data_IF_379651709664
#
_entry.id   IF_379651709664
#
_cell.length_a   1.000
_cell.length_b   1.000
_cell.length_c   1.000
_cell.angle_alpha   90.00
_cell.angle_beta   90.00
_cell.angle_gamma   90.00
#
_symmetry.space_group_name_H-M   'P 1'
#
loop_
_entity.id
_entity.type
_entity.pdbx_description
1 polymer ?
#
# COMPACT_ATOMS: atom_id res chain seq x y z
N UNK A 1 -2.09 29.99 -10.76
CA UNK A 1 -1.75 28.76 -11.23
C UNK A 1 -2.04 27.60 -10.41
N UNK A 2 -2.78 27.14 -9.87
CA UNK A 2 -3.28 26.08 -8.24
C UNK A 2 -3.12 24.93 -9.63
N UNK A 3 -2.31 23.86 -9.24
CA UNK A 3 -1.96 22.23 -10.14
C UNK A 3 -2.88 21.94 -8.64
N UNK A 4 -4.06 21.35 -8.62
CA UNK A 4 -4.95 20.59 -8.19
C UNK A 4 -4.51 19.41 -8.59
N UNK A 5 -3.70 18.50 -7.45
CA UNK A 5 -2.91 17.36 -8.10
C UNK A 5 -4.11 16.04 -7.21
N UNK A 6 -5.03 16.17 -8.11
CA UNK A 6 -6.29 15.08 -7.36
C UNK A 6 -5.97 13.46 -7.24
N UNK A 7 -5.06 13.28 -5.93
CA UNK A 7 -5.09 12.10 -5.59
C UNK A 7 -6.16 11.39 -5.42
N UNK A 8 -6.57 10.74 -6.57
CA UNK A 8 -7.84 9.39 -6.20
C UNK A 8 -7.63 8.88 -4.94
N UNK A 9 -8.51 9.21 -3.96
CA UNK A 9 -8.73 8.27 -2.74
C UNK A 9 -9.79 8.15 -2.97
N UNK A 10 -10.75 6.60 -3.13
CA UNK A 10 -11.52 6.29 -3.01
C UNK A 10 -12.21 6.32 -1.49
N UNK A 11 -12.47 7.36 -1.48
CA UNK A 11 -13.61 7.99 0.18
C UNK A 11 -14.70 7.98 -0.47
N UNK A 12 -15.43 7.44 -0.95
CA UNK A 12 -17.09 7.67 -1.20
C UNK A 12 -17.61 6.41 -0.57
N UNK A 13 -18.34 6.75 -0.17
CA UNK A 13 -19.95 6.56 1.36
C UNK A 13 -20.36 5.19 1.49
N UNK A 14 -19.25 4.29 0.83
CA UNK A 14 -19.49 2.53 0.86
C UNK A 14 -18.62 2.03 1.48
N UNK A 15 -18.43 1.49 2.50
CA UNK A 15 -17.69 0.56 3.29
C UNK A 15 -16.07 0.13 3.06
N UNK A 16 -15.69 0.41 2.13
CA UNK A 16 -14.72 -0.17 1.97
C UNK A 16 -13.44 0.59 2.50
N UNK A 17 -12.12 0.08 3.53
CA UNK A 17 -11.31 0.80 4.34
C UNK A 17 -10.56 1.12 3.11
N UNK A 18 -10.12 2.45 3.29
CA UNK A 18 -8.89 3.09 2.97
C UNK A 18 -7.80 2.50 3.36
N UNK A 19 -6.94 2.68 2.39
CA UNK A 19 -5.54 2.39 2.66
C UNK A 19 -4.26 2.47 2.29
N UNK A 20 -4.03 3.01 3.23
CA UNK A 20 -2.35 3.61 2.68
C UNK A 20 -1.19 2.66 2.40
N UNK A 21 -0.90 2.62 1.19
CA UNK A 21 0.21 1.57 0.99
C UNK A 21 1.54 2.34 1.02
N UNK A 22 2.34 1.63 2.08
CA UNK A 22 3.85 2.72 1.79
C UNK A 22 4.66 1.97 1.02
N UNK A 23 3.80 1.17 -0.16
CA UNK A 23 4.84 1.02 -1.43
C UNK A 23 5.19 2.18 -1.89
N UNK A 24 6.60 2.85 -1.72
CA UNK A 24 7.41 3.19 -2.22
C UNK A 24 8.04 1.49 -2.49
N UNK A 25 7.91 1.14 -4.34
CA UNK A 25 8.44 -0.15 -4.30
C UNK A 25 9.78 0.18 -5.10
N UNK A 26 9.93 1.38 -5.17
CA UNK A 26 11.06 1.89 -5.92
C UNK A 26 11.77 3.63 -5.66
N UNK A 27 10.60 4.42 -5.43
CA UNK A 27 10.86 5.57 -5.21
C UNK A 27 11.95 5.96 -4.06
N UNK A 28 13.35 5.97 -4.00
CA UNK A 28 14.22 6.29 -3.29
C UNK A 28 15.37 5.66 -3.40
N UNK A 29 15.09 3.97 -4.44
CA UNK A 29 16.17 2.83 -4.77
C UNK A 29 17.15 3.49 -5.72
N UNK A 30 18.57 3.77 -5.57
CA UNK A 30 19.88 4.30 -6.31
C UNK A 30 19.65 3.49 -7.60
N UNK A 31 18.75 2.61 -7.86
CA UNK A 31 18.85 1.78 -9.11
C UNK A 31 17.30 1.40 -9.98
N UNK A 32 16.56 2.25 -9.12
CA UNK A 32 14.75 1.47 -9.05
C UNK A 32 14.47 0.39 -9.59
N UNK A 33 14.97 -0.43 -9.09
CA UNK A 33 14.78 -2.20 -8.60
C UNK A 33 13.90 -1.90 -7.46
N UNK A 34 12.69 -3.04 -7.71
CA UNK A 34 11.79 -3.37 -6.29
C UNK A 34 12.47 -3.72 -5.69
N UNK A 35 12.50 -3.38 -4.29
CA UNK A 35 12.67 -4.11 -2.72
C UNK A 35 14.42 -3.34 -2.72
N UNK A 36 14.72 -3.00 -3.67
CA UNK A 36 16.06 -2.38 -3.33
C UNK A 36 16.48 -1.65 -1.82
N UNK A 37 17.40 -1.41 -1.48
CA UNK A 37 18.09 -0.42 -0.03
C UNK A 37 17.57 0.78 -0.23
N UNK A 38 17.17 1.90 0.67
CA UNK A 38 16.70 3.15 0.24
C UNK A 38 18.02 3.68 1.26
N UNK A 39 19.15 4.66 1.19
CA UNK A 39 19.23 6.04 1.75
C UNK A 39 18.97 7.06 0.95
N UNK A 40 18.54 7.50 2.48
CA UNK A 40 17.88 9.09 2.33
C UNK A 40 18.24 9.89 3.83
N UNK A 41 18.71 11.15 3.31
CA UNK A 41 18.43 11.92 4.50
C UNK A 41 17.22 12.22 5.46
N UNK A 42 17.39 12.71 6.51
CA UNK A 42 16.09 13.18 6.95
C UNK A 42 15.34 13.69 6.32
N UNK A 43 15.80 15.44 5.81
CA UNK A 43 15.55 15.87 5.45
C UNK A 43 14.79 15.73 3.75
N UNK A 44 15.22 14.80 3.19
CA UNK A 44 14.93 14.18 2.16
C UNK A 44 13.35 13.61 2.22
N UNK A 45 13.22 12.65 3.36
CA UNK A 45 12.01 11.76 3.62
C UNK A 45 10.98 12.77 3.89
N UNK A 46 11.77 13.95 4.97
CA UNK A 46 9.65 14.65 5.59
C UNK A 46 9.18 15.80 4.27
N UNK A 47 10.54 16.36 3.36
CA UNK A 47 9.99 17.38 2.44
C UNK A 47 9.36 15.97 1.14
N UNK A 48 9.53 15.29 0.65
CA UNK A 48 9.64 14.72 -0.62
C UNK A 48 8.98 12.96 -0.43
N UNK A 49 8.99 12.58 0.58
CA UNK A 49 8.45 11.05 0.82
C UNK A 49 7.02 10.83 1.83
N UNK A 50 7.36 11.81 2.79
CA UNK A 50 6.69 11.99 4.20
C UNK A 50 5.33 12.92 3.64
N UNK A 51 5.38 13.97 2.76
CA UNK A 51 4.18 14.52 3.01
C UNK A 51 2.56 13.56 1.91
N UNK A 52 2.59 13.15 1.13
CA UNK A 52 1.48 11.78 0.75
C UNK A 52 0.87 11.04 1.54
N UNK A 53 1.77 10.53 2.57
CA UNK A 53 1.32 9.72 4.27
C UNK A 53 0.43 10.90 5.24
N UNK A 54 0.95 12.05 5.46
CA UNK A 54 0.69 12.65 6.18
C UNK A 54 -0.65 13.03 5.37
N UNK A 55 -1.07 13.33 4.23
CA UNK A 55 -2.01 14.04 3.80
C UNK A 55 -3.10 12.99 4.01
N UNK A 56 -2.64 11.04 3.75
CA UNK A 56 -3.73 10.34 3.87
C UNK A 56 -4.11 9.76 5.51
N UNK A 57 -3.09 10.41 6.28
CA UNK A 57 -3.58 10.08 8.03
C UNK A 57 -4.32 11.49 8.21
N UNK A 58 -3.81 12.27 7.75
CA UNK A 58 -5.00 13.52 7.86
C UNK A 58 -6.67 13.60 7.36
N UNK A 59 -6.56 12.57 6.30
CA UNK A 59 -7.70 12.62 5.54
C UNK A 59 -8.39 11.25 6.17
N UNK A 60 -7.62 10.31 7.26
CA UNK A 60 -8.62 9.66 8.28
C UNK A 60 -8.24 8.12 7.42
N UNK A 61 -7.15 8.33 6.61
CA UNK A 61 -6.96 6.85 6.76
C UNK A 61 -6.53 6.00 7.95
N UNK A 62 -7.51 4.24 7.78
CA UNK A 62 -7.54 3.82 8.98
C UNK A 62 -6.16 2.61 8.79
N UNK A 63 -5.90 2.62 7.87
CA UNK A 63 -4.97 1.41 7.64
C UNK A 63 -3.76 1.63 6.75
N UNK A 64 -2.45 1.37 7.61
CA UNK A 64 -0.98 1.29 6.75
C UNK A 64 -0.37 0.09 6.29
N UNK A 65 -0.03 -0.22 4.81
CA UNK A 65 1.04 -1.51 5.01
C UNK A 65 2.31 -0.84 4.94
N UNK A 66 3.13 -2.05 5.28
CA UNK A 66 4.80 -1.53 5.66
C UNK A 66 5.73 -1.94 4.63
N UNK A 67 6.69 -2.14 3.95
CA UNK A 67 7.26 -2.08 2.74
C UNK A 67 8.67 -2.86 3.22
N UNK A 68 8.94 -3.70 2.05
CA UNK A 68 10.50 -4.73 2.01
C UNK A 68 11.42 -4.14 2.01
N UNK A 69 11.28 -2.83 1.95
CA UNK A 69 12.76 -2.25 1.49
C UNK A 69 13.44 -2.03 3.29
N UNK A 70 15.11 -1.91 2.93
CA UNK A 70 15.74 -1.06 4.25
C UNK A 70 15.91 -0.30 3.99
N UNK A 71 15.34 1.22 4.96
CA UNK A 71 15.78 2.05 5.24
C UNK A 71 16.99 2.36 5.81
N UNK A 72 18.28 3.25 5.59
CA UNK A 72 19.77 3.33 5.95
C UNK A 72 20.22 2.23 6.17
N UNK A 73 19.53 1.24 5.96
CA UNK A 73 20.63 -0.06 6.23
C UNK A 73 19.55 -1.14 7.32
N UNK A 74 18.66 -0.71 7.76
CA UNK A 74 17.65 -1.27 8.98
C UNK A 74 15.89 -1.60 7.91
N UNK A 75 15.99 -3.15 7.77
CA UNK A 75 14.62 -3.32 7.14
C UNK A 75 13.57 -2.70 7.93
N UNK A 76 12.02 -2.50 7.74
CA UNK A 76 11.28 -1.21 7.36
C UNK A 76 10.59 -2.20 8.80
N UNK A 77 10.27 -3.46 8.34
CA UNK A 77 9.38 -4.12 8.81
C UNK A 77 10.00 -4.64 10.74
N UNK A 78 11.29 -3.90 10.97
CA UNK A 78 12.02 -4.25 12.03
C UNK A 78 12.47 -2.29 12.38
N UNK A 79 11.59 -1.48 11.58
CA UNK A 79 13.10 -0.30 12.15
C UNK A 79 11.91 0.76 12.68
N UNK A 80 12.33 1.59 14.09
CA UNK A 80 11.54 1.72 15.30
C UNK A 80 11.27 3.68 14.76
N UNK A 81 12.45 4.08 14.41
CA UNK A 81 12.66 5.11 13.68
C UNK A 81 11.45 5.88 12.80
N UNK A 82 11.00 4.70 12.41
CA UNK A 82 10.13 5.03 11.08
C UNK A 82 8.49 4.79 11.51
N UNK A 83 8.62 3.36 11.76
CA UNK A 83 7.19 2.77 12.34
C UNK A 83 6.40 3.41 13.56
N UNK A 84 7.62 3.51 14.91
CA UNK A 84 7.38 4.37 16.16
C UNK A 84 6.94 5.83 15.97
N UNK A 85 8.28 6.07 16.08
CA UNK A 85 8.67 7.77 16.30
C UNK A 85 8.01 8.33 15.04
N UNK A 86 8.20 8.27 14.09
CA UNK A 86 7.67 9.22 12.91
C UNK A 86 6.28 8.39 12.86
N UNK A 87 5.51 7.32 12.45
CA UNK A 87 4.52 7.44 12.49
C UNK A 87 3.20 7.39 13.37
N UNK A 88 4.09 7.24 14.74
CA UNK A 88 3.12 6.73 16.02
C UNK A 88 2.90 8.08 16.61
N UNK A 89 4.51 8.85 16.90
CA UNK A 89 4.40 10.14 17.54
C UNK A 89 4.19 10.97 16.60
N UNK A 90 4.88 11.20 15.98
CA UNK A 90 5.57 12.49 14.81
C UNK A 90 3.26 12.88 14.00
N UNK A 91 3.10 11.30 13.88
CA UNK A 91 2.46 11.50 12.66
C UNK A 91 1.10 11.21 13.09
N UNK A 92 1.05 11.02 14.76
CA UNK A 92 -0.29 10.40 15.33
C UNK A 92 -1.10 9.58 14.85
N UNK A 93 -0.38 8.38 13.79
CA UNK A 93 -1.17 7.71 13.37
C UNK A 93 -2.52 6.35 14.24
N UNK A 94 -3.32 6.66 14.31
CA UNK A 94 -4.03 6.02 15.08
C UNK A 94 -5.10 4.30 14.66
N UNK A 95 -4.95 4.23 13.36
CA UNK A 95 -5.12 2.86 12.88
C UNK A 95 -3.82 1.76 12.86
N UNK A 96 -4.31 0.99 12.47
CA UNK A 96 -3.19 -0.57 12.45
C UNK A 96 -2.22 -0.36 11.44
N UNK A 97 -0.93 -0.98 11.57
CA UNK A 97 0.13 -1.34 10.33
C UNK A 97 -0.14 -3.09 9.85
N UNK A 98 -0.27 -3.26 8.93
CA UNK A 98 -0.01 -4.79 8.36
C UNK A 98 1.08 -4.63 7.56
N UNK A 99 2.09 -5.80 7.80
CA UNK A 99 3.03 -6.29 6.84
C UNK A 99 3.10 -6.08 5.41
N UNK A 100 3.95 -6.10 4.90
CA UNK A 100 3.43 -6.31 3.21
C UNK A 100 3.80 -8.35 3.20
N UNK A 101 3.20 -8.65 2.03
CA UNK A 101 3.45 -10.42 1.87
C UNK A 101 4.75 -10.94 2.33
N UNK A 102 5.12 -11.09 3.40
CA UNK A 102 5.75 -12.75 3.60
C UNK A 102 7.49 -11.17 4.69
N UNK A 103 6.79 -9.95 4.13
CA UNK A 103 7.81 -8.92 4.79
C UNK A 103 8.76 -9.50 5.92
N UNK A 104 7.78 -9.94 7.25
CA UNK A 104 9.03 -10.24 8.51
C UNK A 104 9.86 -11.69 8.57
N UNK A 105 9.62 -12.77 7.17
CA UNK A 105 10.35 -13.68 7.34
C UNK A 105 11.54 -13.07 6.01
N UNK A 106 11.31 -12.24 5.23
CA UNK A 106 12.57 -11.10 4.30
C UNK A 106 13.77 -10.97 5.60
N UNK A 107 13.16 -10.56 6.17
CA UNK A 107 14.59 -10.25 7.64
C UNK A 107 15.56 -11.37 7.67
N UNK A 108 14.98 -12.27 7.62
CA UNK A 108 15.92 -14.08 7.74
C UNK A 108 16.39 -14.15 6.25
N UNK A 109 15.47 -14.28 5.40
CA UNK A 109 16.04 -14.81 4.06
C UNK A 109 16.44 -14.40 3.04
N UNK A 110 16.03 -12.57 3.05
CA UNK A 110 16.49 -11.51 2.27
C UNK A 110 17.49 -10.61 2.86
N UNK A 111 17.35 -10.08 3.97
CA UNK A 111 18.13 -9.15 4.17
C UNK A 111 19.42 -9.75 5.17
N UNK A 112 18.92 -10.64 5.73
CA UNK A 112 19.95 -11.09 6.58
C UNK A 112 19.97 -10.75 7.35
N UNK A 113 19.35 -10.44 8.69
CA UNK A 113 19.03 -9.40 9.93
C UNK A 113 18.47 -10.12 10.90
N UNK A 114 18.26 -11.24 10.51
CA UNK A 114 17.46 -12.60 11.53
C UNK A 114 18.14 -13.42 11.12
N UNK A 115 18.77 -14.42 12.51
CA UNK A 115 19.08 -15.25 12.53
C UNK A 115 18.28 -16.81 12.03
N UNK A 116 16.73 -16.48 12.05
CA UNK A 116 15.80 -17.35 11.88
C UNK A 116 14.11 -16.70 11.38
N UNK A 117 13.49 -17.11 11.54
CA UNK A 117 12.31 -16.74 10.96
C UNK A 117 11.36 -16.20 12.39
N UNK A 118 11.53 -16.96 13.84
CA UNK A 118 11.40 -16.64 15.08
C UNK A 118 11.79 -15.42 15.38
N UNK A 119 13.40 -15.12 15.03
CA UNK A 119 14.38 -14.16 15.10
C UNK A 119 13.32 -13.02 14.93
N UNK A 120 13.15 -13.04 13.94
CA UNK A 120 12.78 -11.93 12.62
C UNK A 120 10.95 -11.11 13.43
N UNK A 121 10.25 -12.59 13.55
CA UNK A 121 9.35 -12.41 14.27
C UNK A 121 9.37 -11.57 15.59
N UNK A 122 10.20 -11.73 16.27
CA UNK A 122 10.57 -11.06 17.60
C UNK A 122 11.47 -9.71 17.20
N UNK A 123 12.15 -9.45 16.28
CA UNK A 123 12.52 -8.27 15.62
C UNK A 123 11.74 -7.09 15.36
N UNK A 124 10.87 -7.68 14.45
CA UNK A 124 9.85 -6.67 14.24
C UNK A 124 8.82 -6.69 15.45
N UNK A 125 8.21 -7.44 16.44
CA UNK A 125 7.11 -6.82 17.52
C UNK A 125 8.19 -5.85 18.33
N UNK A 126 9.26 -6.55 18.66
CA UNK A 126 10.42 -5.61 18.95
C UNK A 126 10.36 -4.19 18.82
N UNK A 127 11.02 -3.96 17.42
CA UNK A 127 11.60 -3.13 16.47
C UNK A 127 10.25 -2.17 16.31
N UNK A 128 9.47 -2.22 15.47
CA UNK A 128 7.97 -1.66 14.93
C UNK A 128 6.74 -1.72 15.65
N UNK A 129 5.78 -0.84 14.83
CA UNK A 129 4.55 -1.13 15.49
C UNK A 129 3.50 -1.79 14.57
N UNK A 130 4.10 -3.00 13.80
CA UNK A 130 3.32 -3.85 12.49
C UNK A 130 2.03 -4.56 13.91
N UNK A 131 0.94 -4.29 13.51
CA UNK A 131 -0.16 -4.84 14.16
C UNK A 131 -0.92 -5.93 13.65
N UNK A 132 -0.50 -6.39 12.41
CA UNK A 132 -1.01 -7.55 11.82
C UNK A 132 0.71 -8.01 10.66
N UNK A 133 0.83 -8.86 11.10
CA UNK A 133 1.57 -9.96 10.21
C UNK A 133 1.07 -10.25 8.72
N UNK A 134 1.18 -10.12 7.78
CA UNK A 134 0.49 -10.82 6.41
C UNK A 134 1.32 -12.26 6.15
N UNK A 135 1.35 -13.45 6.91
CA UNK A 135 1.54 -14.77 6.22
C UNK A 135 1.18 -14.70 5.25
N UNK A 136 1.63 -15.46 4.34
CA UNK A 136 0.57 -15.82 2.97
C UNK A 136 0.74 -17.70 2.93
N UNK A 137 1.76 -18.43 3.80
CA UNK A 137 1.70 -20.21 3.20
C UNK A 137 1.31 -20.87 4.90
N UNK A 138 1.66 -20.20 5.80
CA UNK A 138 1.51 -21.21 6.84
C UNK A 138 0.78 -20.09 8.22
N UNK A 139 0.77 -21.30 9.43
CA UNK A 139 0.47 -20.58 10.91
C UNK A 139 1.52 -20.47 11.63
N UNK A 140 2.67 -20.57 10.89
CA UNK A 140 4.01 -20.92 11.83
C UNK A 140 4.14 -19.29 12.95
N UNK A 141 3.80 -17.98 12.51
CA UNK A 141 3.77 -17.27 12.89
C UNK A 141 3.11 -17.06 14.41
N UNK A 142 2.28 -17.98 14.56
CA UNK A 142 0.95 -18.20 15.68
C UNK A 142 2.10 -18.64 16.87
N UNK A 143 2.69 -20.14 16.39
CA UNK A 143 3.73 -20.77 16.89
C UNK A 143 4.94 -19.70 17.60
N UNK A 144 5.54 -19.43 17.00
CA UNK A 144 6.39 -18.00 17.36
C UNK A 144 6.11 -17.05 18.51
N UNK A 145 4.75 -16.26 17.92
CA UNK A 145 4.32 -15.50 19.09
C UNK A 145 4.01 -16.09 20.51
N UNK A 146 3.28 -17.34 20.29
CA UNK A 146 3.31 -18.07 21.62
C UNK A 146 4.41 -18.13 22.79
N UNK A 147 5.34 -18.84 21.49
CA UNK A 147 7.16 -19.38 22.02
C UNK A 147 7.78 -18.13 22.92
N UNK A 148 8.20 -16.62 21.95
CA UNK A 148 8.06 -15.86 22.44
C UNK A 148 7.82 -14.83 23.96
N UNK A 149 6.05 -14.53 23.86
CA UNK A 149 5.45 -14.24 24.84
C UNK A 149 5.84 -15.40 26.02
N UNK A 150 5.46 -16.85 25.96
CA UNK A 150 6.20 -17.45 27.06
C UNK A 150 7.25 -17.41 27.40
N UNK A 151 8.49 -17.08 26.56
CA UNK A 151 10.10 -16.58 27.24
C UNK A 151 9.81 -15.58 27.71
N UNK A 152 9.05 -14.79 27.70
CA UNK A 152 9.08 -13.03 28.00
C UNK A 152 9.49 -12.14 27.48
N UNK A 153 9.69 -12.70 26.00
CA UNK A 153 10.32 -11.54 24.94
C UNK A 153 9.55 -10.34 24.34
N UNK A 154 8.16 -11.13 24.12
CA UNK A 154 7.35 -9.88 23.73
C UNK A 154 6.36 -9.96 25.16
N UNK A 155 5.97 -8.73 25.36
CA UNK A 155 5.29 -8.73 26.66
C UNK A 155 3.26 -8.75 26.07
N UNK A 156 2.99 -8.98 27.15
CA UNK A 156 0.89 -9.60 26.47
C UNK A 156 0.44 -8.01 25.69
N UNK A 157 1.49 -6.69 26.48
CA UNK A 157 0.46 -5.24 26.47
C UNK A 157 0.82 -4.92 24.80
N UNK A 158 2.04 -5.20 24.32
CA UNK A 158 2.85 -5.29 22.44
C UNK A 158 1.23 -5.99 21.57
N UNK A 159 1.33 -7.41 22.26
CA UNK A 159 -0.02 -8.01 21.35
C UNK A 159 -1.38 -7.07 22.22
N UNK A 160 -1.78 -6.76 22.98
CA UNK A 160 -3.12 -5.73 23.49
C UNK A 160 -3.41 -4.65 23.04
N UNK A 161 -2.15 -4.18 22.60
CA UNK A 161 -1.73 -2.69 21.29
C UNK A 161 -2.32 -2.96 20.08
N UNK A 162 -1.42 -3.96 19.50
CA UNK A 162 -1.94 -4.60 18.25
C UNK A 162 -3.28 -4.89 17.82
N UNK A 163 -3.80 -6.04 18.88
CA UNK A 163 -5.32 -6.18 18.90
C UNK A 163 -6.33 -5.09 19.16
N UNK A 164 -6.20 -3.98 19.78
CA UNK A 164 -6.96 -2.81 19.99
C UNK A 164 -7.08 -2.00 18.31
N UNK A 165 -5.79 -1.75 18.18
CA UNK A 165 -6.16 -0.77 17.08
C UNK A 165 -6.99 -1.84 15.76
N UNK A 166 -6.75 -3.13 15.32
CA UNK A 166 -7.17 -4.00 15.06
C UNK A 166 -9.22 -3.95 14.97
N UNK A 167 -9.19 -4.17 16.51
CA UNK A 167 -10.71 -4.40 17.15
C UNK A 167 -11.06 -2.42 16.59
N UNK A 168 -10.44 -1.74 17.04
CA UNK A 168 -10.91 -0.60 16.89
C UNK A 168 -11.17 -0.05 15.64
N UNK A 169 -10.65 -0.28 14.49
CA UNK A 169 -10.79 -0.28 12.56
C UNK A 169 -12.04 -1.40 12.43
N UNK A 170 -12.27 -2.25 12.70
CA UNK A 170 -13.30 -3.36 12.66
C UNK A 170 -14.85 -3.03 13.35
N UNK A 171 -14.42 -2.19 14.46
CA UNK A 171 -15.72 -1.10 14.84
C UNK A 171 -16.46 -0.38 14.12
N UNK A 172 -15.10 0.71 14.04
CA UNK A 172 -15.26 2.01 13.00
C UNK A 172 -16.01 1.91 11.64
N UNK A 173 -15.97 0.19 11.64
CA UNK A 173 -16.83 -0.20 10.08
C UNK A 173 -18.09 -1.12 10.07
N UNK A 174 -18.30 -1.16 11.56
CA UNK A 174 -19.60 -1.95 12.13
C UNK A 174 -19.46 -3.04 11.35
N UNK A 175 -17.93 -4.06 11.44
CA UNK A 175 -17.71 -5.20 10.98
C UNK A 175 -18.37 -6.59 11.96
N UNK A 176 -18.77 -6.04 13.37
CA UNK A 176 -19.38 -6.95 13.90
C UNK A 176 -20.85 -7.13 13.99
N UNK A 177 -21.50 -5.76 13.41
CA UNK A 177 -22.91 -6.03 13.00
C UNK A 177 -23.45 -6.42 11.50
N UNK A 178 -22.45 -5.77 10.80
CA UNK A 178 -22.38 -6.18 9.18
C UNK A 178 -21.11 -6.99 8.89
N UNK A 179 -21.25 -8.64 9.09
CA UNK A 179 -19.86 -8.79 8.58
C UNK A 179 -19.27 -8.81 7.09
N UNK A 180 -20.37 -8.08 6.18
CA UNK A 180 -20.06 -8.29 4.65
C UNK A 180 -20.72 -7.25 4.12
N UNK A 181 -20.44 -6.44 4.16
CA UNK A 181 -21.14 -5.04 3.66
C UNK A 181 -20.51 -4.83 2.28
N UNK A 182 -22.10 -4.05 1.80
CA UNK A 182 -21.93 -4.12 0.39
C UNK A 182 -21.99 -4.92 -0.39
N UNK A 183 -22.15 -6.36 -0.12
CA UNK A 183 -22.96 -7.52 -0.75
C UNK A 183 -24.07 -7.22 -1.97
N UNK A 184 -25.32 -6.06 -1.55
CA UNK A 184 -25.86 -5.59 -2.14
C UNK A 184 -25.41 -4.64 -3.25
N UNK A 185 -24.45 -4.38 -3.44
CA UNK A 185 -23.80 -3.49 -4.63
C UNK A 185 -22.93 -4.13 -5.76
N UNK A 186 -22.86 -6.18 -5.81
CA UNK A 186 -22.29 -6.56 -6.44
C UNK A 186 -23.13 -6.25 -8.23
N UNK A 187 -24.40 -5.96 -7.89
CA UNK A 187 -25.10 -5.69 -9.00
C UNK A 187 -24.44 -4.50 -9.95
N UNK A 188 -24.08 -3.35 -9.12
CA UNK A 188 -23.10 -2.57 -9.61
C UNK A 188 -21.70 -2.31 -10.48
N UNK A 189 -21.41 -3.63 -10.26
CA UNK A 189 -20.00 -4.12 -10.90
C UNK A 189 -19.97 -3.98 -12.20
N UNK A 190 -19.03 -2.95 -12.93
CA UNK A 190 -19.31 -2.49 -14.22
C UNK A 190 -20.28 -2.08 -14.95
N UNK A 191 -21.05 -1.03 -13.94
CA UNK A 191 -22.21 -0.67 -13.97
C UNK A 191 -22.03 0.69 -15.12
N UNK A 192 -23.03 1.12 -15.77
CA UNK A 192 -22.49 2.31 -16.95
C UNK A 192 -22.33 3.56 -16.37
N UNK A 193 -22.58 4.10 -15.21
CA UNK A 193 -22.16 5.26 -14.20
C UNK A 193 -20.71 4.85 -14.12
N UNK A 194 -20.24 3.89 -13.86
CA UNK A 194 -18.56 3.47 -13.44
C UNK A 194 -18.16 3.45 -14.79
N UNK A 195 -18.15 2.88 -15.59
CA UNK A 195 -17.61 3.00 -17.50
C UNK A 195 -17.55 4.34 -17.66
N UNK A 196 -18.69 5.07 -17.71
CA UNK A 196 -18.52 6.52 -18.18
C UNK A 196 -17.59 7.37 -16.84
N UNK A 197 -17.23 7.14 -16.39
CA UNK A 197 -16.76 7.59 -15.04
C UNK A 197 -15.33 7.35 -15.51
N UNK A 198 -14.88 5.86 -15.25
CA UNK A 198 -13.07 5.27 -16.42
C UNK A 198 -12.93 6.18 -17.43
N UNK A 199 -13.80 5.83 -18.20
CA UNK A 199 -13.45 6.82 -20.01
C UNK A 199 -13.39 8.31 -19.40
N UNK A 200 -14.13 9.23 -18.58
CA UNK A 200 -13.63 10.26 -18.55
C UNK A 200 -12.37 10.28 -17.80
N UNK A 201 -12.00 9.92 -16.49
CA UNK A 201 -10.74 9.66 -16.08
C UNK A 201 -9.42 9.22 -17.13
N UNK A 202 -9.81 8.30 -17.86
CA UNK A 202 -9.09 7.97 -18.93
C UNK A 202 -8.44 9.46 -20.12
N UNK A 203 -9.64 9.61 -20.20
CA UNK A 203 -9.94 11.31 -21.20
C UNK A 203 -8.82 12.22 -20.41
N UNK A 204 -8.87 12.39 -19.55
CA UNK A 204 -8.35 13.51 -18.41
C UNK A 204 -6.72 12.97 -18.44
N UNK A 205 -6.19 11.95 -18.21
CA UNK A 205 -4.93 11.27 -18.19
C UNK A 205 -3.99 11.78 -19.57
N UNK A 206 -4.79 11.36 -20.57
CA UNK A 206 -3.86 11.85 -22.48
C UNK A 206 -3.34 12.96 -21.88
N UNK A 207 -2.04 12.61 -22.48
CA UNK A 207 -1.34 13.79 -22.71
C UNK A 207 -0.88 13.79 -23.93
N UNK A 208 -1.19 15.43 -24.67
CA UNK A 208 -0.50 15.69 -26.14
C UNK A 208 0.83 15.63 -26.19
N UNK A 209 1.80 15.24 -26.54
CA UNK A 209 3.22 15.32 -26.69
C UNK A 209 3.79 15.88 -27.99
N UNK A 210 3.15 16.11 -28.81
CA UNK A 210 3.02 16.44 -29.96
C UNK A 210 1.75 16.92 -31.30
N UNK A 211 1.67 17.86 -31.91
CA UNK A 211 0.94 17.59 -32.78
C UNK A 211 1.49 18.54 -33.96
N UNK A 212 2.35 18.69 -34.66
CA UNK A 212 2.74 18.91 -36.14
C UNK A 212 1.97 19.30 -36.90
N UNK A 213 1.89 20.13 -37.50
CA UNK A 213 0.77 20.80 -38.61
C UNK A 213 -0.95 20.88 -38.25
N UNK A 214 -1.32 20.93 -36.61
CA UNK A 214 -2.69 20.81 -36.28
C UNK A 214 -3.26 19.27 -37.65
N UNK A 215 -2.63 18.39 -37.12
CA UNK A 215 -3.33 16.87 -38.03
C UNK A 215 -4.40 16.72 -36.77
N UNK A 216 -4.05 16.56 -35.19
CA UNK A 216 -5.40 16.49 -34.52
C UNK A 216 -5.64 17.61 -34.46
N UNK A 217 -7.59 17.39 -33.90
CA UNK A 217 -8.42 16.59 -34.12
C UNK A 217 -8.70 15.83 -35.66
N UNK A 218 -8.41 14.34 -35.82
CA UNK A 218 -8.70 14.05 -37.03
C UNK A 218 -9.92 13.76 -37.74
N UNK A 219 -9.75 14.37 -39.11
CA UNK A 219 -11.05 14.48 -40.16
C UNK A 219 -11.93 12.64 -39.96
N UNK A 220 -13.25 12.64 -39.33
CA UNK A 220 -13.70 11.63 -39.29
C UNK A 220 -14.19 10.87 -40.97
N UNK A 221 -14.15 11.59 -41.84
CA UNK A 221 -14.24 11.00 -43.44
C UNK A 221 -13.32 10.28 -43.97
N UNK A 222 -12.05 10.59 -43.15
CA UNK A 222 -10.93 10.02 -44.42
C UNK A 222 -10.63 8.77 -43.54
N UNK A 223 -10.31 7.86 -44.03
CA UNK A 223 -9.53 6.30 -43.83
C UNK A 223 -8.34 6.37 -42.96
N UNK A 224 -8.03 5.72 -42.04
CA UNK A 224 -7.63 5.86 -41.12
C UNK A 224 -6.95 4.24 -40.93
N UNK A 225 -4.89 3.94 -41.31
CA UNK A 225 -4.93 2.44 -40.78
C UNK A 225 -4.31 2.93 -39.60
N UNK A 226 -4.61 1.42 -38.82
CA UNK A 226 -4.27 1.43 -37.08
C UNK A 226 -2.81 0.20 -37.51
N UNK A 227 -2.13 0.55 -36.63
CA UNK A 227 -0.52 -0.69 -36.63
C UNK A 227 -0.22 -0.34 -35.51
N UNK A 228 0.34 -1.48 -34.88
CA UNK A 228 1.29 -1.50 -33.61
C UNK A 228 0.88 -2.69 -32.53
N UNK A 229 0.93 -2.96 -31.69
CA UNK A 229 1.23 -4.29 -31.08
C UNK A 229 0.16 -4.26 -29.82
N UNK A 230 0.05 -2.98 -29.16
CA UNK A 230 -1.00 -2.52 -28.45
C UNK A 230 -2.55 -1.89 -29.05
N UNK A 231 -2.24 -2.39 -30.20
CA UNK A 231 -3.66 -1.37 -30.73
C UNK A 231 -5.32 -2.10 -30.17
N UNK A 232 -4.89 -3.24 -30.49
CA UNK A 232 -6.29 -4.28 -29.94
C UNK A 232 -5.94 -5.13 -28.47
N UNK A 233 -5.47 -4.87 -27.64
CA UNK A 233 -4.87 -5.53 -26.53
C UNK A 233 -5.24 -4.89 -25.34
N UNK A 234 -6.31 -5.56 -24.41
CA UNK A 234 -6.96 -4.98 -23.14
C UNK A 234 -6.02 -5.21 -21.94
N UNK A 235 -4.88 -6.36 -22.10
CA UNK A 235 -3.90 -6.45 -21.54
C UNK A 235 -3.18 -5.33 -21.35
N UNK A 236 -2.53 -5.02 -22.46
CA UNK A 236 -1.35 -3.79 -22.36
C UNK A 236 -2.02 -2.07 -22.34
N UNK A 237 -3.50 -2.06 -22.40
CA UNK A 237 -3.99 -0.80 -22.47
C UNK A 237 -3.99 -0.77 -20.67
N UNK A 238 -4.26 -2.44 -19.98
CA UNK A 238 -4.87 -2.16 -18.31
C UNK A 238 -3.33 -1.97 -17.60
N UNK A 239 -1.98 -2.48 -18.29
CA UNK A 239 -0.71 -2.72 -17.55
C UNK A 239 -0.92 -3.83 -16.49
N UNK A 240 0.10 -3.63 -15.20
CA UNK A 240 0.61 -4.65 -14.03
C UNK A 240 -0.83 -4.64 -13.34
N UNK A 241 -0.80 -5.19 -12.43
CA UNK A 241 -2.14 -5.04 -11.22
C UNK A 241 -3.54 -5.36 -11.74
N UNK A 242 -4.15 -5.84 -12.61
CA UNK A 242 -5.21 -6.26 -13.61
C UNK A 242 -5.46 -8.05 -13.36
N UNK A 243 -6.83 -8.32 -13.17
CA UNK A 243 -6.67 -9.48 -13.33
C UNK A 243 -5.71 -10.39 -14.02
N UNK A 244 -5.07 -11.19 -13.66
CA UNK A 244 -4.31 -12.36 -14.67
C UNK A 244 -4.99 -13.69 -14.71
N UNK A 245 -5.76 -13.29 -16.21
CA UNK A 245 -6.17 -14.63 -16.98
C UNK A 245 -5.24 -15.94 -16.57
N UNK A 246 -5.21 -16.94 -15.99
CA UNK A 246 -4.31 -17.97 -15.94
C UNK A 246 -4.74 -18.63 -17.25
#
# INVERSE_FOLDING_TARGET
MRLNLTLSFAASSSSCLPRCRSACPSIGSAGGVDRDPVTLTQHELQNHFMPPFKAAIDAGAMTGMDTYISFNGVPMSSNPSLSKDLLRTDLMFDGFLVSDWDEINLMNSYHHNASSDQDAVKKAMQGSSIDISMVPYDSTFIGFMKSLYTAGQVPLDRMKTSAKHIVEVKLKQNLYSVPVPSAELVNQLGDVASQAAALNIARESLVLVKNANNVLPLDPTKKVFLTGASMDDIGLLCGGWKCSSK
#
